data_IF_483142787234
#
_entry.id   IF_483142787234
#
_cell.length_a   1.000
_cell.length_b   1.000
_cell.length_c   1.000
_cell.angle_alpha   90.00
_cell.angle_beta   90.00
_cell.angle_gamma   90.00
#
_symmetry.space_group_name_H-M   'P 1'
#
loop_
_entity.id
_entity.type
_entity.pdbx_description
1 polymer ?
#
# COMPACT_ATOMS: atom_id res chain seq x y z
N UNK A 1 -13.23 6.91 14.48
CA UNK A 1 -11.65 6.92 13.19
C UNK A 1 -11.46 5.25 12.29
N UNK A 2 -11.55 5.47 11.57
CA UNK A 2 -11.91 3.66 11.04
C UNK A 2 -9.89 3.92 9.95
N UNK A 3 -9.88 2.40 10.54
CA UNK A 3 -8.16 2.21 10.45
C UNK A 3 -8.08 1.08 9.20
N UNK A 4 -7.75 1.28 8.03
CA UNK A 4 -7.75 -0.45 7.34
C UNK A 4 -6.26 -0.43 7.00
N UNK A 5 -5.78 -0.99 6.91
CA UNK A 5 -4.24 -2.05 6.57
C UNK A 5 -4.55 -2.92 5.27
N UNK A 6 -3.88 -2.33 3.72
CA UNK A 6 -3.86 -2.77 2.86
C UNK A 6 -2.13 -3.64 2.81
N UNK A 7 -2.75 -5.08 1.74
CA UNK A 7 -1.28 -5.86 2.01
C UNK A 7 -1.39 -6.98 1.51
N UNK A 8 -0.65 -7.75 1.43
CA UNK A 8 -0.62 -9.51 1.65
C UNK A 8 -0.31 -9.86 2.88
N UNK A 9 -1.11 -11.37 3.42
CA UNK A 9 -0.49 -11.68 4.47
C UNK A 9 0.90 -12.34 4.64
N UNK A 10 1.95 -12.54 3.52
CA UNK A 10 2.32 -13.20 3.82
C UNK A 10 4.20 -12.21 3.50
N UNK A 11 4.11 -10.93 3.95
CA UNK A 11 4.84 -9.98 4.18
C UNK A 11 5.63 -9.81 5.38
N UNK A 12 6.36 -9.89 5.22
CA UNK A 12 7.09 -9.70 7.00
C UNK A 12 6.60 -8.74 7.46
N UNK A 13 7.05 -7.09 6.55
CA UNK A 13 6.58 -5.80 7.16
C UNK A 13 5.18 -5.91 7.37
N UNK A 14 4.49 -6.58 6.65
CA UNK A 14 3.07 -6.29 7.26
C UNK A 14 2.65 -6.97 8.56
N UNK A 15 3.22 -7.81 8.81
CA UNK A 15 3.29 -8.38 10.26
C UNK A 15 4.09 -7.99 10.96
N UNK A 16 4.84 -7.35 10.89
CA UNK A 16 5.47 -6.42 11.62
C UNK A 16 4.68 -4.83 11.85
N UNK A 17 3.53 -4.71 10.82
CA UNK A 17 2.89 -3.52 11.25
C UNK A 17 1.60 -4.05 12.20
N UNK A 18 0.93 -4.83 12.01
CA UNK A 18 -0.27 -5.76 12.27
C UNK A 18 0.19 -5.95 13.81
N UNK A 19 1.43 -6.45 14.33
CA UNK A 19 1.85 -6.77 15.71
C UNK A 19 2.16 -5.14 16.31
N UNK A 20 2.39 -4.48 15.80
CA UNK A 20 2.66 -2.87 15.95
C UNK A 20 1.03 -2.35 16.59
N UNK A 21 0.29 -3.53 15.75
CA UNK A 21 -0.72 -2.28 16.25
C UNK A 21 -2.13 -2.86 17.28
N UNK A 22 -1.73 -4.42 16.61
CA UNK A 22 -2.19 -5.24 17.96
C UNK A 22 -1.56 -4.73 19.01
N UNK A 23 0.10 -4.76 19.17
CA UNK A 23 0.57 -4.53 20.89
C UNK A 23 -0.17 -2.77 21.48
N UNK A 24 -0.32 -1.73 20.29
CA UNK A 24 -0.95 -0.73 21.27
C UNK A 24 -2.81 -0.71 21.24
N UNK A 25 -2.78 -2.00 20.84
CA UNK A 25 -4.48 -1.93 21.01
C UNK A 25 -5.69 -1.17 20.25
N UNK A 26 -4.88 -0.77 18.90
CA UNK A 26 -5.59 -0.02 18.12
C UNK A 26 -6.37 -1.20 17.19
N UNK A 27 -7.69 -1.02 16.92
CA UNK A 27 -8.48 -1.81 16.21
C UNK A 27 -8.45 -1.21 14.90
N UNK A 28 -8.30 -1.99 13.85
CA UNK A 28 -7.62 -2.21 12.67
C UNK A 28 -8.84 -3.11 11.69
N UNK A 29 -9.16 -2.74 9.98
CA UNK A 29 -9.58 -3.97 9.34
C UNK A 29 -7.97 -4.28 8.40
N UNK A 30 -8.00 -5.41 8.10
CA UNK A 30 -6.88 -5.67 7.11
C UNK A 30 -7.67 -6.24 5.50
N UNK A 31 -7.09 -5.80 4.54
CA UNK A 31 -7.41 -5.85 3.52
C UNK A 31 -6.49 -6.49 2.88
N UNK A 32 -7.09 -7.71 1.95
CA UNK A 32 -5.68 -8.85 1.13
C UNK A 32 -5.93 -8.22 0.03
N UNK A 33 -4.82 -7.79 -0.56
CA UNK A 33 -4.63 -7.34 -2.42
C UNK A 33 -4.88 -8.84 -2.92
N UNK A 34 -4.58 -10.01 -2.34
CA UNK A 34 -4.40 -11.14 -3.33
C UNK A 34 -6.08 -11.93 -2.97
N UNK A 35 -6.71 -11.63 -2.11
CA UNK A 35 -8.28 -12.27 -1.69
C UNK A 35 -9.11 -11.04 -2.20
N UNK A 36 -9.12 -9.25 -1.98
CA UNK A 36 -10.05 -8.36 -2.54
C UNK A 36 -9.40 -7.49 -3.62
N UNK A 37 -8.38 -7.51 -3.98
CA UNK A 37 -7.94 -6.27 -4.82
C UNK A 37 -7.97 -4.98 -4.69
N UNK A 38 -8.24 -4.04 -5.14
CA UNK A 38 -7.87 -2.99 -5.01
C UNK A 38 -8.77 -2.10 -5.94
N UNK A 39 -9.51 -1.74 -5.63
CA UNK A 39 -10.61 -0.20 -6.58
C UNK A 39 -10.36 0.79 -7.20
N UNK A 40 -10.23 0.89 -8.07
CA UNK A 40 -9.98 1.98 -9.09
C UNK A 40 -9.93 3.42 -8.46
N UNK A 41 -10.96 3.96 -8.58
CA UNK A 41 -11.13 4.90 -7.09
C UNK A 41 -10.35 5.07 -5.98
N UNK A 42 -10.22 4.16 -5.24
CA UNK A 42 -8.82 4.17 -4.16
C UNK A 42 -8.08 4.31 -4.57
N UNK A 43 -7.36 3.93 -5.32
CA UNK A 43 -5.92 4.04 -5.68
C UNK A 43 -5.52 5.13 -6.03
N UNK A 44 -6.43 5.94 -6.99
CA UNK A 44 -6.93 6.97 -7.41
C UNK A 44 -6.58 8.23 -6.19
N UNK A 45 -7.18 7.54 -5.07
CA UNK A 45 -7.50 8.53 -4.42
C UNK A 45 -6.32 8.52 -3.75
N UNK A 46 -5.27 7.58 -3.35
CA UNK A 46 -4.08 7.66 -3.25
C UNK A 46 -3.01 8.12 -3.71
N UNK A 47 -3.33 8.37 -4.87
CA UNK A 47 -2.31 8.61 -6.37
C UNK A 47 -2.14 10.21 -5.82
N UNK A 48 -3.42 10.76 -5.79
CA UNK A 48 -3.83 11.93 -5.03
C UNK A 48 -3.28 12.25 -4.37
N UNK A 49 -3.03 11.84 -3.09
CA UNK A 49 -2.64 12.39 -1.38
C UNK A 49 -1.18 12.05 -1.60
N UNK A 50 -0.38 11.37 -1.99
CA UNK A 50 0.97 10.62 -1.48
C UNK A 50 2.16 10.74 -2.90
N UNK A 51 0.88 10.61 -4.29
CA UNK A 51 1.81 10.25 -5.57
C UNK A 51 2.09 8.97 -5.73
N UNK A 52 2.16 8.63 -7.36
CA UNK A 52 2.63 7.45 -7.98
C UNK A 52 4.12 6.85 -7.63
N UNK A 53 4.65 7.59 -7.53
CA UNK A 53 6.27 7.34 -7.27
C UNK A 53 6.46 6.82 -5.86
N UNK A 54 5.69 7.34 -4.94
CA UNK A 54 5.76 6.79 -3.42
C UNK A 54 4.97 5.27 -3.28
N UNK A 55 3.79 4.98 -4.19
CA UNK A 55 2.97 3.71 -3.97
C UNK A 55 3.57 2.91 -5.26
N UNK A 56 4.58 2.91 -5.70
CA UNK A 56 4.96 2.12 -6.86
C UNK A 56 6.25 1.60 -6.29
N UNK A 57 6.05 0.11 -5.99
CA UNK A 57 6.89 -0.33 -5.18
C UNK A 57 8.05 -1.01 -6.64
N UNK A 58 9.30 -0.46 -7.17
CA UNK A 58 9.74 -1.45 -8.02
C UNK A 58 10.90 -2.05 -7.48
N UNK A 59 11.03 -2.08 -6.48
CA UNK A 59 11.93 -3.29 -6.12
C UNK A 59 11.07 -4.82 -5.47
N UNK A 60 9.38 -4.50 -5.68
CA UNK A 60 8.90 -6.05 -6.12
C UNK A 60 9.39 -6.83 -6.97
N UNK A 61 8.98 -8.36 -6.78
CA UNK A 61 9.21 -9.21 -7.42
C UNK A 61 8.36 -9.09 -8.90
N UNK A 62 7.09 -8.98 -8.82
CA UNK A 62 6.09 -8.27 -9.42
C UNK A 62 6.56 -7.86 -10.67
N UNK A 63 6.93 -6.27 -10.11
CA UNK A 63 7.69 -5.04 -11.08
C UNK A 63 8.97 -5.62 -11.32
N UNK A 64 9.52 -6.27 -10.78
CA UNK A 64 11.17 -6.26 -12.09
C UNK A 64 10.87 -7.26 -12.93
N UNK A 65 9.90 -8.68 -12.97
CA UNK A 65 9.56 -9.70 -13.53
C UNK A 65 8.93 -8.92 -15.19
N UNK A 66 8.82 -7.75 -15.08
CA UNK A 66 7.92 -7.06 -16.23
C UNK A 66 9.10 -7.02 -17.15
N UNK A 67 8.68 -7.27 -18.86
CA UNK A 67 9.62 -6.66 -19.89
C UNK A 67 9.67 -5.07 -19.58
N UNK A 68 10.86 -4.70 -20.08
CA UNK A 68 11.59 -3.49 -20.03
C UNK A 68 10.21 -2.40 -20.68
N UNK A 69 10.10 -2.98 -21.75
CA UNK A 69 8.89 -2.16 -22.40
C UNK A 69 7.92 -1.03 -21.75
N UNK A 70 7.09 -2.43 -20.47
CA UNK A 70 6.57 -1.77 -19.66
C UNK A 70 7.32 -0.82 -18.12
N UNK A 71 8.31 -0.99 -17.96
CA UNK A 71 8.96 -0.18 -17.58
C UNK A 71 9.70 1.38 -17.59
N UNK A 72 9.45 1.21 -18.84
CA UNK A 72 9.74 2.57 -19.73
C UNK A 72 8.72 3.54 -20.09
N UNK A 73 9.39 4.88 -19.30
CA UNK A 73 8.26 5.67 -19.81
C UNK A 73 7.20 5.88 -18.92
N UNK A 74 7.74 5.48 -17.53
CA UNK A 74 6.74 5.53 -16.12
C UNK A 74 6.28 6.87 -16.31
N UNK A 75 4.47 7.01 -15.71
CA UNK A 75 4.07 8.01 -15.63
C UNK A 75 2.65 7.59 -14.44
N UNK A 76 1.75 9.21 -14.26
CA UNK A 76 1.27 8.19 -13.45
C UNK A 76 0.01 7.90 -13.79
N UNK A 77 -0.30 7.65 -15.32
CA UNK A 77 -1.33 6.52 -15.91
C UNK A 77 -1.10 5.07 -15.91
N UNK A 78 0.09 4.81 -16.34
CA UNK A 78 0.84 3.91 -16.86
C UNK A 78 0.81 3.07 -15.33
N UNK A 79 2.15 3.77 -14.42
CA UNK A 79 1.87 3.65 -12.84
C UNK A 79 0.41 2.72 -12.33
N UNK A 80 -0.24 3.66 -12.25
CA UNK A 80 -2.33 3.55 -12.11
C UNK A 80 -2.22 1.84 -12.90
N UNK A 81 -2.46 1.86 -13.82
CA UNK A 81 -2.38 0.67 -14.66
C UNK A 81 -2.12 -0.73 -14.04
N UNK A 82 -1.06 -0.55 -14.24
CA UNK A 82 -0.13 -1.69 -13.68
C UNK A 82 -0.05 -1.86 -12.01
N UNK A 83 -0.56 -0.80 -10.96
CA UNK A 83 -1.00 -1.35 -9.84
C UNK A 83 -2.31 -1.92 -9.41
N UNK A 84 -2.97 -1.55 -10.44
CA UNK A 84 -4.28 -1.81 -10.55
C UNK A 84 -4.59 -3.39 -10.98
N UNK A 85 -3.98 -3.53 -12.03
CA UNK A 85 -3.48 -5.11 -12.66
C UNK A 85 -2.98 -6.12 -11.61
N UNK A 86 -1.51 -5.42 -10.71
CA UNK A 86 -0.83 -6.33 -9.83
C UNK A 86 -0.78 -4.98 -8.75
N UNK A 87 -1.66 -5.42 -8.07
CA UNK A 87 -1.70 -4.87 -6.55
C UNK A 87 -0.47 -4.77 -5.36
N UNK A 88 0.10 -6.02 -5.66
CA UNK A 88 1.38 -6.58 -5.56
C UNK A 88 2.71 -5.81 -5.51
N UNK A 89 2.17 -4.62 -6.57
CA UNK A 89 3.60 -3.45 -7.13
C UNK A 89 3.51 -2.74 -6.26
N UNK A 90 1.92 -2.52 -5.27
CA UNK A 90 1.94 -0.80 -4.26
C UNK A 90 2.77 -1.74 -3.12
N UNK A 91 3.54 -0.73 -2.88
CA UNK A 91 4.07 -0.59 -1.42
C UNK A 91 3.24 -0.97 -0.13
N UNK A 92 3.67 -1.87 0.62
CA UNK A 92 3.13 -2.70 1.73
C UNK A 92 3.50 -2.19 3.18
N UNK A 93 3.07 -1.90 4.11
CA UNK A 93 1.46 -1.79 4.27
C UNK A 93 1.14 -0.16 3.44
N UNK A 94 -0.27 -0.23 3.01
CA UNK A 94 -0.70 0.84 3.22
C UNK A 94 -1.88 1.35 4.05
N UNK A 95 -1.49 1.83 4.98
CA UNK A 95 -2.30 2.55 6.36
C UNK A 95 -3.49 3.58 6.05
N UNK A 96 -5.17 3.43 5.78
CA UNK A 96 -5.63 4.51 5.99
C UNK A 96 -5.98 4.73 6.93
N UNK A 97 -6.17 6.11 7.87
CA UNK A 97 -6.46 6.52 8.88
C UNK A 97 -7.66 7.90 8.83
N UNK A 98 -8.57 7.49 8.42
CA UNK A 98 -9.66 8.60 8.31
C UNK A 98 -9.15 8.96 7.02
N UNK A 99 -8.77 10.02 6.75
CA UNK A 99 -8.90 10.82 5.19
C UNK A 99 -6.98 10.52 4.95
N UNK A 100 -6.37 10.01 6.15
CA UNK A 100 -4.45 10.31 6.13
C UNK A 100 -4.38 8.64 5.47
N UNK A 101 -3.13 9.02 4.54
CA UNK A 101 -2.45 7.31 4.40
C UNK A 101 -1.32 7.55 4.75
N UNK A 102 -0.49 6.09 5.28
CA UNK A 102 0.66 6.19 5.55
C UNK A 102 1.14 4.96 4.49
N UNK A 103 2.39 4.81 3.98
CA UNK A 103 3.05 4.10 2.80
C UNK A 103 4.26 3.34 3.83
N UNK A 104 3.97 2.16 3.75
CA UNK A 104 5.34 1.81 4.44
C UNK A 104 5.37 2.18 5.72
N UNK A 105 5.60 0.83 6.82
CA UNK A 105 5.64 0.89 8.26
C UNK A 105 6.90 1.66 8.83
N UNK A 106 6.64 2.55 9.38
CA UNK A 106 7.40 2.98 10.10
C UNK A 106 6.68 3.27 11.96
N UNK A 107 7.19 2.75 12.85
CA UNK A 107 6.36 2.90 14.36
C UNK A 107 6.14 4.35 14.94
N UNK A 108 7.07 5.45 14.72
CA UNK A 108 6.97 7.04 14.28
C UNK A 108 6.03 7.36 13.98
N UNK A 109 5.54 7.38 12.74
CA UNK A 109 4.24 7.50 12.03
C UNK A 109 3.36 7.12 12.30
N UNK A 110 3.46 5.88 13.00
CA UNK A 110 1.81 4.99 12.94
C UNK A 110 1.46 5.80 14.61
N UNK A 111 2.50 6.05 15.42
CA UNK A 111 2.23 6.59 16.42
C UNK A 111 1.95 7.76 16.22
N UNK A 112 2.08 8.47 15.50
CA UNK A 112 1.38 10.35 15.55
C UNK A 112 0.08 10.27 15.01
N UNK A 113 -0.39 8.87 14.00
CA UNK A 113 -1.19 8.68 13.46
C UNK A 113 -2.83 8.33 14.02
N UNK A 114 -2.36 7.23 14.63
CA UNK A 114 -3.35 6.44 15.74
C UNK A 114 -3.37 6.73 16.97
N UNK A 115 -2.52 7.79 17.58
CA UNK A 115 -2.66 7.80 19.37
C UNK A 115 -3.10 9.24 19.29
#
# INVERSE_FOLDING_TARGET
MTITMYGITTCDTIRKARTWLEGHAVPYRFHDYRAEGIEAGRLDGWVGKVGWEKLLNKGSTTFRELPDKHKQGLDEKKARKLMLANPTMIKRPVLEVGDEILVGFKPEAYEGVVK
#
